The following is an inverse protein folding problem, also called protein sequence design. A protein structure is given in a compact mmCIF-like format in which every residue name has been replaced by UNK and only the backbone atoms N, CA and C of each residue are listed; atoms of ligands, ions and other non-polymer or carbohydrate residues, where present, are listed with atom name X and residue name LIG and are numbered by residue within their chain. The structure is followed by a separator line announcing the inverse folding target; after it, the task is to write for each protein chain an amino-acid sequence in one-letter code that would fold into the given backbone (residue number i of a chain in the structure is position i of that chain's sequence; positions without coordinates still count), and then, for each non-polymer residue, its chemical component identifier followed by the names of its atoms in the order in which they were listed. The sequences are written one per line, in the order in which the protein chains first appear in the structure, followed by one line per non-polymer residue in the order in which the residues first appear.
data_IF_030351653254
#
_entry.id   IF_030351653254
#
_cell.length_a   1.000
_cell.length_b   1.000
_cell.length_c   1.000
_cell.angle_alpha   90.00
_cell.angle_beta   90.00
_cell.angle_gamma   90.00
#
_symmetry.space_group_name_H-M   'P 1'
#
loop_
_entity.id
_entity.type
_entity.pdbx_description
1 polymer ?
#
# COMPACT_ATOMS: atom_id res chain seq x y z
N UNK A 1 31.63 -29.68 -39.60
CA UNK A 1 30.40 -29.38 -38.25
C UNK A 1 30.19 -27.67 -38.98
N UNK A 2 29.00 -27.66 -39.27
CA UNK A 2 28.11 -28.43 -39.66
C UNK A 2 26.58 -27.65 -39.55
N UNK A 3 25.92 -26.71 -40.73
CA UNK A 3 24.72 -25.88 -40.45
C UNK A 3 24.32 -26.49 -41.41
N UNK A 4 22.63 -26.08 -41.24
CA UNK A 4 21.87 -26.28 -42.27
C UNK A 4 20.21 -25.26 -41.75
N UNK A 5 19.69 -24.44 -42.84
CA UNK A 5 18.96 -23.67 -42.60
C UNK A 5 17.39 -24.33 -42.76
N UNK A 6 16.67 -23.64 -41.94
CA UNK A 6 15.12 -23.49 -42.51
C UNK A 6 14.00 -24.72 -43.67
N UNK A 7 12.70 -24.75 -42.66
CA UNK A 7 11.31 -24.53 -43.48
C UNK A 7 10.42 -25.88 -43.53
N UNK A 8 9.39 -25.02 -43.66
CA UNK A 8 8.21 -25.54 -43.26
C UNK A 8 6.81 -26.29 -44.03
N UNK A 9 6.77 -27.41 -43.93
CA UNK A 9 5.36 -28.16 -44.75
C UNK A 9 5.56 -29.71 -44.32
N UNK A 10 4.27 -30.09 -43.84
CA UNK A 10 3.04 -30.11 -44.48
C UNK A 10 2.14 -31.35 -45.02
N UNK A 11 1.52 -31.83 -44.70
CA UNK A 11 0.99 -32.92 -45.30
C UNK A 11 0.32 -34.12 -44.80
N UNK A 12 -1.07 -34.69 -45.34
CA UNK A 12 -2.01 -35.77 -44.04
C UNK A 12 -1.61 -36.98 -44.69
N UNK A 13 -2.28 -38.06 -43.72
CA UNK A 13 -3.27 -38.97 -44.63
C UNK A 13 -2.37 -39.97 -45.14
N UNK A 14 -2.71 -40.87 -44.35
CA UNK A 14 -3.11 -42.58 -45.19
C UNK A 14 -3.34 -43.76 -43.86
N UNK A 15 -4.85 -44.30 -43.59
CA UNK A 15 -5.75 -44.79 -44.44
C UNK A 15 -5.15 -46.27 -44.18
N UNK A 16 -6.04 -47.32 -44.00
CA UNK A 16 -6.06 -48.30 -44.36
C UNK A 16 -5.60 -49.79 -43.81
N UNK A 17 -6.00 -50.71 -43.49
CA UNK A 17 -5.89 -52.45 -43.10
C UNK A 17 -6.15 -53.26 -42.34
N UNK A 18 -7.54 -53.30 -42.32
CA UNK A 18 -8.10 -54.50 -41.57
C UNK A 18 -8.09 -55.85 -41.93
N UNK A 19 -7.60 -56.64 -41.21
CA UNK A 19 -8.11 -58.64 -42.00
C UNK A 19 -8.86 -59.00 -40.68
N UNK A 20 -9.54 -59.84 -41.40
CA UNK A 20 -10.32 -61.34 -40.18
C UNK A 20 -9.86 -62.64 -40.21
N UNK A 21 -10.35 -63.68 -39.30
CA UNK A 21 -10.40 -64.78 -38.84
C UNK A 21 -8.78 -65.20 -38.32
N UNK A 22 -9.51 -65.88 -37.02
CA UNK A 22 -10.71 -66.67 -36.91
C UNK A 22 -10.39 -67.70 -35.50
N UNK A 23 -11.26 -68.22 -34.05
CA UNK A 23 -12.83 -68.66 -34.50
C UNK A 23 -13.50 -70.22 -34.15
N UNK A 24 -14.07 -70.36 -33.20
CA UNK A 24 -14.44 -71.42 -32.59
C UNK A 24 -16.05 -71.82 -32.08
N UNK A 25 -16.61 -72.87 -32.54
CA UNK A 25 -17.96 -73.27 -31.86
C UNK A 25 -18.30 -73.14 -30.25
N UNK A 26 -19.51 -72.56 -30.40
CA UNK A 26 -20.98 -73.53 -29.59
C UNK A 26 -20.50 -73.87 -28.22
N UNK A 27 -21.93 -74.18 -27.53
CA UNK A 27 -23.05 -74.34 -27.14
C UNK A 27 -23.97 -73.56 -26.42
N UNK A 28 -24.93 -73.06 -26.24
CA UNK A 28 -26.24 -73.34 -25.60
C UNK A 28 -26.70 -72.83 -24.08
N UNK A 29 -27.57 -72.31 -23.71
CA UNK A 29 -28.73 -72.17 -23.66
C UNK A 29 -29.39 -70.74 -22.96
N UNK A 30 -30.89 -69.96 -23.83
CA UNK A 30 -31.64 -69.56 -23.04
C UNK A 30 -31.53 -68.72 -21.83
N UNK A 31 -31.78 -67.93 -21.74
CA UNK A 31 -32.96 -67.43 -20.62
C UNK A 31 -32.63 -65.94 -19.78
N UNK A 32 -33.75 -65.11 -20.66
CA UNK A 32 -34.44 -64.02 -19.89
C UNK A 32 -33.23 -62.25 -20.01
N UNK A 33 -34.30 -61.66 -21.09
CA UNK A 33 -33.11 -60.32 -20.93
C UNK A 33 -33.27 -59.34 -19.75
N UNK A 34 -32.15 -58.89 -19.52
CA UNK A 34 -32.44 -57.27 -18.69
C UNK A 34 -30.94 -56.63 -19.14
N UNK A 35 -31.62 -55.50 -19.52
CA UNK A 35 -30.27 -54.42 -20.12
C UNK A 35 -30.11 -53.73 -18.81
N UNK A 36 -28.45 -54.25 -18.63
CA UNK A 36 -27.87 -53.06 -17.33
C UNK A 36 -26.35 -53.40 -17.99
N UNK A 37 -26.04 -52.60 -19.18
CA UNK A 37 -24.86 -51.75 -19.26
C UNK A 37 -24.16 -50.94 -18.24
N UNK A 38 -23.91 -51.83 -17.29
CA UNK A 38 -22.92 -51.27 -15.70
C UNK A 38 -21.75 -50.35 -16.93
N UNK A 39 -22.09 -49.37 -16.90
CA UNK A 39 -20.55 -48.66 -17.81
C UNK A 39 -20.29 -48.16 -15.98
N UNK A 40 -19.04 -48.19 -15.65
CA UNK A 40 -18.41 -48.21 -14.64
C UNK A 40 -17.63 -46.48 -14.56
N UNK A 41 -18.60 -45.45 -15.12
CA UNK A 41 -18.58 -44.29 -15.30
C UNK A 41 -18.18 -43.69 -13.67
N UNK A 42 -16.20 -43.35 -13.75
CA UNK A 42 -16.15 -43.02 -12.47
C UNK A 42 -16.79 -41.16 -12.75
N UNK A 43 -18.22 -41.04 -13.10
CA UNK A 43 -17.86 -39.86 -12.88
C UNK A 43 -18.37 -39.11 -11.48
N UNK A 44 -17.78 -38.16 -11.21
CA UNK A 44 -17.85 -37.80 -9.91
C UNK A 44 -19.09 -36.96 -10.22
N UNK A 45 -20.32 -37.05 -10.22
CA UNK A 45 -21.48 -36.56 -9.71
C UNK A 45 -21.89 -36.56 -8.32
N UNK A 46 -21.47 -36.43 -7.55
CA UNK A 46 -21.13 -36.26 -6.13
C UNK A 46 -21.18 -34.90 -4.88
N UNK A 47 -20.40 -34.35 -5.44
CA UNK A 47 -19.68 -33.05 -4.88
C UNK A 47 -19.82 -31.73 -5.44
N UNK A 48 -21.05 -31.59 -5.65
CA UNK A 48 -21.32 -29.96 -6.30
C UNK A 48 -20.42 -29.02 -5.23
N UNK A 49 -19.85 -27.97 -5.27
CA UNK A 49 -19.43 -26.62 -5.21
C UNK A 49 -18.81 -26.70 -3.87
N UNK A 50 -17.74 -27.46 -3.43
CA UNK A 50 -15.95 -27.61 -2.35
C UNK A 50 -15.29 -26.27 -3.46
N UNK A 51 -15.52 -25.96 -4.36
CA UNK A 51 -14.19 -24.49 -4.49
C UNK A 51 -14.86 -23.53 -3.66
N UNK A 52 -14.81 -23.87 -2.31
CA UNK A 52 -14.37 -22.47 -1.60
C UNK A 52 -12.94 -21.82 -1.80
N UNK A 53 -12.92 -21.18 -2.56
CA UNK A 53 -11.80 -19.90 -2.58
C UNK A 53 -11.99 -19.37 -1.09
N UNK A 54 -10.67 -19.68 -0.20
CA UNK A 54 -10.90 -19.36 1.05
C UNK A 54 -10.70 -17.63 0.60
N UNK A 55 -11.49 -16.95 1.24
CA UNK A 55 -12.46 -15.93 1.58
C UNK A 55 -10.71 -15.22 2.45
N UNK A 56 -9.68 -14.66 2.36
CA UNK A 56 -9.02 -13.67 3.16
C UNK A 56 -9.92 -12.99 3.66
N UNK A 57 -8.95 -12.47 4.50
CA UNK A 57 -9.75 -10.80 5.51
C UNK A 57 -8.36 -10.37 6.04
N UNK A 58 -7.73 -9.96 4.87
CA UNK A 58 -6.17 -8.95 4.64
C UNK A 58 -6.50 -7.90 5.77
N UNK A 59 -5.14 -7.54 5.97
CA UNK A 59 -4.78 -6.28 6.98
C UNK A 59 -3.14 -6.32 6.60
N UNK A 60 -3.26 -4.80 6.77
CA UNK A 60 -1.59 -4.68 6.23
C UNK A 60 -1.41 -3.66 7.87
N UNK A 61 0.03 -4.28 8.14
CA UNK A 61 0.85 -3.57 8.85
C UNK A 61 2.32 -3.05 8.33
N UNK A 62 2.39 -1.45 8.53
CA UNK A 62 3.54 -0.80 8.35
C UNK A 62 4.50 -0.73 9.70
N UNK A 63 5.63 -0.92 8.85
CA UNK A 63 7.26 -0.42 9.86
C UNK A 63 7.91 0.53 9.59
N UNK A 64 8.51 1.07 10.45
CA UNK A 64 10.23 1.52 9.93
C UNK A 64 10.90 1.22 10.31
N UNK A 65 12.48 0.61 9.90
CA UNK A 65 13.63 0.66 10.32
C UNK A 65 14.24 1.92 11.22
N UNK A 66 14.39 1.53 12.47
CA UNK A 66 15.69 2.72 13.34
C UNK A 66 16.14 2.08 14.16
N UNK A 67 17.56 2.61 14.20
CA UNK A 67 18.69 1.94 14.70
C UNK A 67 18.57 0.46 14.65
N UNK A 68 18.39 0.22 13.29
CA UNK A 68 18.01 -1.46 13.49
C UNK A 68 17.20 -2.33 13.51
N UNK A 69 16.23 -1.50 14.58
CA UNK A 69 14.81 -2.12 15.62
C UNK A 69 13.02 -1.63 14.13
N UNK A 70 13.18 -2.39 14.03
CA UNK A 70 11.39 -2.45 13.21
C UNK A 70 10.86 -2.06 14.29
N UNK A 71 10.36 -0.57 14.14
CA UNK A 71 9.12 -0.08 14.77
C UNK A 71 7.60 0.02 14.09
N UNK A 72 6.47 -0.67 14.73
CA UNK A 72 5.18 -0.15 13.88
C UNK A 72 5.44 1.26 13.94
N UNK A 73 4.41 1.70 12.90
CA UNK A 73 3.65 2.99 12.48
C UNK A 73 2.52 3.14 12.18
N UNK A 74 1.97 2.08 11.92
CA UNK A 74 -0.02 2.12 12.02
C UNK A 74 0.20 0.73 11.16
N UNK A 75 -1.39 0.51 11.25
CA UNK A 75 -2.12 -0.82 10.48
C UNK A 75 -3.28 -0.45 9.74
N UNK A 76 -3.66 -0.76 8.58
CA UNK A 76 -5.00 -0.46 7.84
C UNK A 76 -5.79 -1.29 9.13
N UNK A 77 -7.40 -0.65 8.33
CA UNK A 77 -8.86 -1.70 8.54
C UNK A 77 -8.15 -3.28 7.94
N UNK A 78 -8.88 -4.40 8.48
CA UNK A 78 -9.59 -5.25 7.76
C UNK A 78 -10.61 -5.10 6.96
N UNK A 79 -10.49 -6.03 5.77
CA UNK A 79 -11.01 -5.73 4.50
C UNK A 79 -11.88 -7.09 5.03
N UNK A 80 -13.31 -7.17 4.89
CA UNK A 80 -13.83 -9.08 5.10
C UNK A 80 -13.48 -9.47 3.73
N UNK A 81 -13.30 -11.02 3.45
CA UNK A 81 -13.56 -11.97 2.57
C UNK A 81 -12.99 -11.08 1.56
N UNK A 82 -12.17 -11.01 1.30
CA UNK A 82 -11.18 -9.85 -0.05
C UNK A 82 -10.02 -10.89 -0.51
N UNK A 83 -10.19 -10.80 -1.92
CA UNK A 83 -8.43 -11.56 -2.24
C UNK A 83 -7.74 -10.36 -2.85
N UNK A 84 -8.87 -9.20 -3.50
CA UNK A 84 -7.70 -7.93 -4.09
C UNK A 84 -8.40 -6.96 -3.11
N UNK A 85 -8.08 -6.44 -1.82
CA UNK A 85 -8.53 -5.30 -0.67
C UNK A 85 -8.11 -4.21 -1.43
N UNK A 86 -8.73 -3.25 -0.86
CA UNK A 86 -8.52 -2.12 -0.88
C UNK A 86 -9.11 -1.28 0.16
N UNK A 87 -7.54 -0.94 0.93
CA UNK A 87 -7.78 -0.25 2.42
C UNK A 87 -7.95 1.75 1.93
N UNK A 88 -8.46 1.78 3.14
CA UNK A 88 -9.45 3.73 3.34
C UNK A 88 -8.26 4.30 4.15
N UNK A 89 -7.94 3.38 5.47
CA UNK A 89 -6.81 4.17 6.57
C UNK A 89 -5.40 4.09 6.00
N UNK A 90 -5.22 5.41 6.61
CA UNK A 90 -3.82 6.06 5.96
C UNK A 90 -2.54 5.95 6.78
N UNK A 91 -1.78 5.55 6.42
CA UNK A 91 -0.55 5.63 7.81
C UNK A 91 0.50 6.52 7.51
N UNK A 92 0.17 7.33 7.95
CA UNK A 92 0.90 9.00 7.73
C UNK A 92 2.67 9.05 8.41
N UNK A 93 3.36 9.37 7.66
CA UNK A 93 4.86 9.13 7.89
C UNK A 93 5.07 10.61 7.26
N UNK A 94 6.62 10.87 8.47
CA UNK A 94 7.23 12.62 7.67
C UNK A 94 8.17 12.13 7.06
N UNK A 95 8.25 12.91 5.34
CA UNK A 95 9.23 12.55 4.90
C UNK A 95 10.32 13.58 5.44
N UNK A 96 11.92 13.25 4.91
CA UNK A 96 12.80 13.61 5.35
C UNK A 96 13.83 13.17 4.41
N UNK A 97 14.41 14.26 3.22
CA UNK A 97 14.93 13.92 2.05
C UNK A 97 16.68 14.00 2.30
N UNK A 98 16.92 14.21 3.36
CA UNK A 98 18.28 13.75 4.00
C UNK A 98 18.81 12.55 5.15
N UNK A 99 17.32 11.32 4.97
CA UNK A 99 17.11 10.27 5.69
C UNK A 99 16.81 9.47 4.57
N UNK A 100 17.97 8.22 4.48
CA UNK A 100 17.00 7.15 4.18
C UNK A 100 15.57 6.48 4.94
N UNK A 101 14.58 6.57 4.22
CA UNK A 101 13.68 5.69 5.11
C UNK A 101 13.12 4.75 5.05
N UNK A 102 13.66 3.63 5.01
CA UNK A 102 12.53 2.33 5.18
C UNK A 102 11.64 2.18 5.47
N UNK A 103 10.99 1.41 4.67
CA UNK A 103 9.10 1.23 4.92
C UNK A 103 9.19 -0.53 5.07
N UNK A 104 8.44 -0.93 5.66
CA UNK A 104 8.53 -2.72 5.63
C UNK A 104 6.91 -2.61 5.46
N UNK A 105 6.35 -3.63 5.03
CA UNK A 105 4.84 -4.09 4.70
C UNK A 105 4.43 -4.95 5.14
N UNK A 106 4.18 -5.56 6.53
CA UNK A 106 3.41 -7.53 6.47
C UNK A 106 2.18 -6.94 6.37
N UNK A 107 1.34 -8.53 5.33
CA UNK A 107 0.29 -8.44 5.10
C UNK A 107 0.06 -10.25 5.85
N UNK A 108 -1.33 -9.73 6.59
CA UNK A 108 -2.00 -10.79 7.24
C UNK A 108 -3.48 -11.16 7.08
N UNK A 109 -3.78 -12.30 7.02
CA UNK A 109 -4.96 -12.84 7.25
C UNK A 109 -5.67 -12.92 8.61
N UNK A 110 -6.23 -12.19 9.29
CA UNK A 110 -6.85 -11.90 10.00
C UNK A 110 -8.55 -12.86 10.57
N UNK A 111 -8.39 -14.26 11.17
CA UNK A 111 -9.31 -14.43 11.78
C UNK A 111 -10.69 -13.93 12.15
N UNK A 112 -11.63 -14.04 11.30
CA UNK A 112 -12.94 -13.31 11.65
C UNK A 112 -13.73 -13.11 12.61
N UNK A 113 -13.06 -14.17 14.15
CA UNK A 113 -13.12 -13.46 15.41
C UNK A 113 -12.45 -12.68 16.14
N UNK A 114 -11.94 -12.12 15.09
CA UNK A 114 -11.38 -10.33 15.34
C UNK A 114 -12.04 -9.25 14.78
N UNK A 115 -12.89 -9.45 14.14
CA UNK A 115 -13.05 -8.05 13.03
C UNK A 115 -13.97 -7.46 13.95
N UNK A 116 -14.54 -7.59 14.98
CA UNK A 116 -15.22 -6.28 16.04
C UNK A 116 -14.10 -5.88 17.34
N UNK A 117 -12.81 -6.25 17.00
CA UNK A 117 -12.12 -5.71 17.93
C UNK A 117 -11.29 -4.65 17.24
N UNK A 118 -10.69 -3.36 18.27
CA UNK A 118 -9.81 -2.71 17.21
C UNK A 118 -8.52 -3.30 16.79
N UNK A 119 -8.88 -2.56 15.57
CA UNK A 119 -7.22 -3.65 14.85
C UNK A 119 -5.70 -3.28 15.16
N UNK A 120 -5.58 -2.52 16.26
CA UNK A 120 -4.52 -2.05 17.31
C UNK A 120 -4.56 -3.34 18.67
N UNK A 121 -5.25 -3.84 18.51
CA UNK A 121 -5.44 -4.46 20.08
C UNK A 121 -5.33 -6.30 19.42
N UNK A 122 -5.53 -6.68 17.63
CA UNK A 122 -4.99 -7.56 17.77
C UNK A 122 -3.48 -8.03 17.84
N UNK A 123 -3.32 -9.36 18.06
CA UNK A 123 -2.01 -9.91 18.38
C UNK A 123 -1.58 -10.52 16.86
N UNK A 124 -0.69 -10.20 16.51
CA UNK A 124 -0.10 -10.89 15.34
C UNK A 124 0.43 -12.03 14.91
N UNK A 125 0.54 -12.52 16.51
CA UNK A 125 1.08 -13.88 16.52
C UNK A 125 0.23 -14.73 16.49
N UNK A 126 -1.37 -14.62 16.18
CA UNK A 126 -2.20 -15.11 16.58
C UNK A 126 -3.00 -15.51 15.22
N UNK A 127 -2.36 -14.75 13.98
CA UNK A 127 -2.77 -14.18 12.69
C UNK A 127 -2.18 -14.66 11.65
N UNK A 128 -2.89 -15.54 10.65
CA UNK A 128 -1.83 -16.07 9.16
C UNK A 128 -1.13 -14.76 8.75
N UNK A 129 0.29 -15.07 8.45
CA UNK A 129 1.02 -14.39 7.77
C UNK A 129 0.89 -14.51 6.49
N UNK A 130 0.37 -13.38 5.61
CA UNK A 130 0.61 -13.91 3.74
C UNK A 130 1.70 -13.15 2.85
N UNK A 131 2.74 -12.71 3.93
CA UNK A 131 4.13 -11.98 3.22
C UNK A 131 4.50 -10.55 3.85
N UNK A 132 5.35 -10.25 3.19
CA UNK A 132 6.55 -9.09 3.26
C UNK A 132 6.75 -8.37 2.06
N UNK A 133 6.87 -7.40 2.06
CA UNK A 133 7.49 -6.35 1.14
C UNK A 133 7.95 -5.14 1.67
N UNK A 134 9.26 -4.63 1.00
CA UNK A 134 9.75 -3.45 1.26
C UNK A 134 10.72 -2.41 0.04
N UNK A 135 10.58 -1.25 0.30
CA UNK A 135 10.99 -0.43 -0.47
C UNK A 135 11.55 1.10 0.80
N UNK A 136 12.17 1.62 0.40
CA UNK A 136 12.81 3.27 0.72
C UNK A 136 11.33 4.36 0.72
N UNK A 137 10.74 5.45 1.25
CA UNK A 137 9.46 5.77 1.10
C UNK A 137 10.15 6.98 -0.02
N UNK A 138 11.35 7.53 -0.43
CA UNK A 138 12.15 7.92 -1.48
C UNK A 138 11.41 7.65 -2.61
N UNK A 139 11.54 5.90 -3.05
CA UNK A 139 10.95 5.30 -4.00
C UNK A 139 9.42 5.26 -4.77
N UNK A 140 8.60 5.33 -3.90
CA UNK A 140 7.25 6.12 -3.60
C UNK A 140 7.23 7.58 -4.10
N UNK A 141 7.57 8.30 -3.14
CA UNK A 141 7.20 9.60 -3.43
C UNK A 141 7.88 10.47 -5.04
N UNK A 142 8.87 10.03 -5.55
CA UNK A 142 9.90 10.48 -6.40
C UNK A 142 9.02 9.95 -7.59
N UNK A 143 8.94 8.99 -7.41
CA UNK A 143 7.51 8.53 -9.23
C UNK A 143 6.45 9.60 -9.56
N UNK A 144 6.60 9.37 -10.66
CA UNK A 144 5.28 10.91 -11.13
C UNK A 144 4.14 9.62 -10.91
N UNK A 145 3.84 8.45 -10.93
CA UNK A 145 2.52 7.91 -10.33
C UNK A 145 2.44 8.14 -8.65
N UNK A 146 3.27 8.21 -8.08
CA UNK A 146 3.28 8.40 -6.69
C UNK A 146 2.82 6.97 -5.97
N UNK A 147 3.27 5.89 -6.61
CA UNK A 147 2.59 4.63 -6.35
C UNK A 147 3.90 3.45 -6.92
N UNK A 148 4.30 2.56 -6.30
CA UNK A 148 5.44 1.58 -6.35
C UNK A 148 4.63 -0.07 -6.12
N UNK A 149 3.83 -1.09 -6.68
CA UNK A 149 3.86 -2.05 -6.94
C UNK A 149 5.03 -3.14 -6.31
N UNK A 150 4.49 -3.42 -5.37
CA UNK A 150 5.79 -4.47 -4.90
C UNK A 150 4.98 -6.42 -4.75
N UNK A 151 6.22 -7.38 -4.91
CA UNK A 151 6.20 -8.58 -4.58
C UNK A 151 6.10 -8.96 -2.94
N UNK A 152 4.89 -9.67 -2.71
CA UNK A 152 5.33 -10.29 -1.45
C UNK A 152 5.98 -11.50 -1.62
N UNK A 153 6.57 -11.59 -0.50
CA UNK A 153 7.80 -12.77 0.23
C UNK A 153 7.49 -13.23 1.45
N UNK A 154 8.13 -14.31 1.87
CA UNK A 154 8.07 -15.09 2.91
C UNK A 154 8.90 -14.16 3.56
N UNK A 155 8.75 -14.28 4.94
CA UNK A 155 9.47 -13.28 5.80
C UNK A 155 10.84 -14.05 6.38
N UNK A 156 10.72 -15.19 6.40
CA UNK A 156 12.11 -16.21 6.69
C UNK A 156 13.19 -16.17 5.91
N UNK A 157 13.67 -14.83 5.26
CA UNK A 157 14.49 -14.85 4.56
C UNK A 157 14.85 -16.09 3.09
N UNK A 158 13.58 -16.75 2.45
CA UNK A 158 13.47 -17.25 1.71
C UNK A 158 12.86 -16.26 0.29
N UNK A 159 13.75 -16.14 -0.88
CA UNK A 159 13.49 -15.72 -2.19
C UNK A 159 12.31 -15.95 -2.59
N UNK A 160 11.30 -16.34 -1.96
CA UNK A 160 10.27 -17.53 -2.90
C UNK A 160 9.16 -16.32 -2.46
N UNK A 161 8.88 -15.89 -4.03
CA UNK A 161 7.52 -15.41 -4.35
C UNK A 161 6.40 -15.62 -4.05
N UNK A 162 5.34 -15.26 -2.77
CA UNK A 162 4.15 -15.91 -2.84
C UNK A 162 3.21 -15.88 -3.25
N UNK A 163 3.26 -15.47 -4.75
CA UNK A 163 2.23 -14.95 -5.93
C UNK A 163 0.99 -13.28 -5.40
N UNK A 164 1.34 -13.35 -4.34
CA UNK A 164 0.53 -11.50 -3.61
C UNK A 164 1.84 -10.34 -4.09
N UNK A 165 0.97 -9.35 -4.25
CA UNK A 165 1.52 -7.96 -4.64
C UNK A 165 0.66 -7.02 -3.80
N UNK A 166 1.43 -6.12 -3.60
CA UNK A 166 1.01 -5.11 -3.21
C UNK A 166 1.58 -3.55 -3.55
N UNK A 167 0.31 -2.90 -3.51
CA UNK A 167 0.51 -1.78 -4.44
C UNK A 167 -0.05 -0.78 -3.34
N UNK A 168 1.57 0.21 -3.27
CA UNK A 168 1.65 1.75 -2.35
C UNK A 168 1.68 2.67 -2.86
N UNK A 169 0.49 3.52 -2.46
CA UNK A 169 0.40 4.95 -3.05
C UNK A 169 0.79 5.83 -2.36
N UNK A 170 1.48 7.13 -2.31
CA UNK A 170 1.77 8.40 -1.41
C UNK A 170 1.31 9.05 -2.11
N UNK A 171 0.32 10.30 -0.96
CA UNK A 171 -0.11 11.34 -1.37
C UNK A 171 0.64 12.17 -0.16
N UNK A 172 1.01 13.51 -0.49
CA UNK A 172 1.19 14.58 0.18
C UNK A 172 -0.40 15.14 0.80
N UNK A 173 0.04 15.09 2.26
CA UNK A 173 -1.78 15.26 3.05
C UNK A 173 -1.61 17.34 2.80
N UNK A 174 -2.72 17.65 2.30
CA UNK A 174 -3.22 18.68 2.18
C UNK A 174 -2.21 20.18 2.83
N UNK A 175 -2.90 19.45 4.50
CA UNK A 175 -2.05 20.42 5.34
C UNK A 175 -0.24 21.01 5.23
N UNK A 176 0.25 19.61 4.82
CA UNK A 176 2.12 20.12 3.88
C UNK A 176 1.96 20.93 2.45
N UNK A 177 1.35 20.95 2.59
CA UNK A 177 0.64 22.55 0.56
C UNK A 177 0.26 23.43 1.14
N UNK A 178 -0.31 23.43 2.26
CA UNK A 178 -1.05 24.32 2.69
C UNK A 178 0.36 25.65 2.71
N UNK A 179 -0.19 26.99 1.87
CA UNK A 179 0.32 28.33 2.36
C UNK A 179 -1.09 29.61 2.53
N UNK A 180 -0.58 30.20 3.81
CA UNK A 180 -1.52 30.93 4.78
C UNK A 180 -1.12 32.41 3.79
N UNK A 181 -1.58 32.73 3.18
CA UNK A 181 -1.25 34.45 2.72
C UNK A 181 -1.74 35.52 3.98
N UNK A 182 -0.89 36.20 4.54
CA UNK A 182 -1.67 36.79 5.81
C UNK A 182 -0.59 38.65 5.45
N UNK A 183 -2.04 39.21 5.54
CA UNK A 183 -1.76 41.13 5.71
C UNK A 183 -1.81 41.23 7.24
N UNK A 184 -0.68 42.08 7.50
CA UNK A 184 -0.88 42.47 9.46
C UNK A 184 -1.32 43.81 8.96
N UNK A 185 -2.36 44.12 9.83
CA UNK A 185 -2.23 45.92 10.29
C UNK A 185 -1.83 45.65 11.82
N UNK A 186 -1.27 47.02 11.93
CA UNK A 186 -1.25 47.67 13.37
C UNK A 186 -1.89 49.03 13.69
N UNK A 187 -2.71 49.71 14.79
CA UNK A 187 -3.21 51.02 14.54
C UNK A 187 -2.88 51.75 16.06
N UNK A 188 -2.37 52.60 15.98
CA UNK A 188 -1.83 53.28 17.40
C UNK A 188 -0.63 53.08 18.08
N UNK A 189 -0.09 52.68 17.20
CA UNK A 189 1.46 51.67 18.28
C UNK A 189 2.14 53.41 18.50
N UNK A 190 2.67 53.39 19.74
CA UNK A 190 2.87 54.07 20.94
C UNK A 190 4.29 54.53 19.88
N UNK A 191 4.57 55.87 19.73
CA UNK A 191 6.07 56.23 19.26
C UNK A 191 6.94 55.80 20.44
N UNK A 192 7.89 55.67 20.58
CA UNK A 192 9.62 55.58 21.00
C UNK A 192 10.33 56.35 20.96
N UNK A 193 10.29 57.21 19.94
CA UNK A 193 10.97 58.23 19.40
C UNK A 193 10.71 59.72 19.47
N UNK A 194 11.62 60.37 19.60
CA UNK A 194 11.93 62.06 20.24
C UNK A 194 11.82 62.71 19.27
N UNK A 195 12.08 62.63 18.52
CA UNK A 195 11.78 63.89 17.33
C UNK A 195 11.14 63.19 15.81
N UNK A 196 10.61 62.07 15.94
CA UNK A 196 10.07 61.22 14.53
C UNK A 196 9.00 60.43 14.90
N UNK A 197 8.68 59.34 14.57
CA UNK A 197 7.74 58.18 14.78
C UNK A 197 8.36 56.97 14.50
N UNK A 198 7.92 56.01 15.31
CA UNK A 198 8.52 54.65 15.04
C UNK A 198 8.37 54.31 14.12
N UNK A 199 9.18 53.01 13.66
CA UNK A 199 9.55 52.39 12.20
C UNK A 199 9.56 50.77 12.41
N UNK A 200 7.92 50.79 12.23
CA UNK A 200 8.02 49.12 13.21
C UNK A 200 7.84 48.03 11.94
N UNK A 201 8.44 47.07 12.78
CA UNK A 201 8.21 45.97 11.95
C UNK A 201 7.71 44.55 12.73
N UNK A 202 7.35 43.49 12.13
CA UNK A 202 7.02 42.12 12.97
C UNK A 202 7.85 40.59 12.57
N UNK A 203 7.92 40.30 13.60
CA UNK A 203 9.09 39.15 13.72
C UNK A 203 8.25 37.66 14.23
N UNK A 204 7.71 37.08 13.03
CA UNK A 204 6.85 36.23 13.65
C UNK A 204 8.10 35.50 14.12
N UNK A 205 7.74 34.75 15.05
CA UNK A 205 8.65 33.60 16.13
C UNK A 205 7.69 31.82 15.90
N UNK A 206 8.23 31.04 15.88
CA UNK A 206 7.69 29.61 16.25
C UNK A 206 8.28 29.14 17.91
N UNK A 207 7.15 29.11 18.41
CA UNK A 207 7.47 28.18 19.96
C UNK A 207 7.99 27.06 20.24
N UNK A 208 9.36 26.50 20.62
CA UNK A 208 9.89 25.40 20.54
C UNK A 208 9.65 24.98 22.49
N UNK A 209 9.27 23.40 22.22
CA UNK A 209 8.86 22.81 23.09
C UNK A 209 10.08 22.51 24.29
N UNK A 210 11.33 23.18 23.76
CA UNK A 210 12.37 23.26 25.48
C UNK A 210 12.14 24.93 25.46
N UNK A 211 11.19 25.96 25.35
CA UNK A 211 11.06 26.76 26.02
C UNK A 211 11.54 28.28 25.13
N UNK A 212 12.04 28.00 24.19
CA UNK A 212 12.84 28.88 23.56
C UNK A 212 11.63 29.27 22.03
N UNK A 213 12.32 30.57 21.52
CA UNK A 213 11.53 30.56 19.98
C UNK A 213 12.65 30.81 18.87
N UNK A 214 11.86 30.62 17.55
CA UNK A 214 12.81 30.20 16.58
C UNK A 214 12.12 31.33 15.68
N UNK A 215 12.23 32.39 14.94
CA UNK A 215 12.29 33.17 14.00
C UNK A 215 12.17 32.81 12.66
N UNK A 216 10.74 32.81 12.07
CA UNK A 216 10.46 31.74 10.75
C UNK A 216 10.17 33.00 10.28
N UNK A 217 9.83 34.15 10.15
CA UNK A 217 9.38 35.05 9.40
C UNK A 217 9.41 36.85 9.70
N UNK A 218 9.83 38.02 8.87
CA UNK A 218 10.00 38.77 9.51
C UNK A 218 8.92 39.50 7.77
N UNK A 219 8.51 40.92 8.52
CA UNK A 219 8.64 42.05 7.66
C UNK A 219 9.52 43.29 7.32
N UNK A 220 8.95 43.78 6.17
CA UNK A 220 9.49 45.65 5.80
C UNK A 220 9.56 46.05 7.22
N UNK A 221 10.57 46.73 7.36
CA UNK A 221 10.48 48.53 8.30
C UNK A 221 9.59 49.31 8.06
N UNK A 222 8.58 49.42 8.11
CA UNK A 222 7.48 50.91 7.77
C UNK A 222 8.01 51.56 8.46
N UNK A 223 8.71 53.03 7.87
CA UNK A 223 9.23 54.28 8.27
C UNK A 223 7.82 55.22 8.78
N UNK A 224 8.32 55.74 9.79
CA UNK A 224 7.51 56.66 10.18
C UNK A 224 6.03 56.81 10.61
N UNK A 225 5.52 55.85 10.93
CA UNK A 225 4.42 55.00 11.16
C UNK A 225 3.84 54.49 12.34
N UNK A 226 2.35 55.13 12.68
CA UNK A 226 1.92 54.61 13.92
C UNK A 226 1.02 53.34 13.66
N UNK A 227 0.28 53.68 12.24
CA UNK A 227 -0.94 52.64 11.86
C UNK A 227 0.10 51.80 10.37
N UNK A 228 1.30 50.88 10.48
CA UNK A 228 1.42 50.31 9.73
C UNK A 228 0.01 49.32 9.10
N UNK A 229 0.25 49.24 7.52
CA UNK A 229 -0.16 47.85 6.78
C UNK A 229 1.47 47.57 6.28
N UNK A 230 1.51 46.60 6.62
CA UNK A 230 2.72 45.16 5.63
C UNK A 230 2.04 44.41 4.61
N UNK A 231 3.24 44.35 3.95
CA UNK A 231 2.97 43.34 2.73
C UNK A 231 2.88 42.18 2.75
N UNK A 232 1.74 41.60 2.32
CA UNK A 232 1.41 40.46 2.21
C UNK A 232 2.46 38.91 2.53
N UNK A 233 2.33 38.59 3.42
CA UNK A 233 2.75 36.79 4.17
C UNK A 233 3.01 35.73 3.81
N UNK A 234 3.43 35.65 2.81
CA UNK A 234 3.28 33.78 2.94
C UNK A 234 4.08 32.59 3.69
N UNK A 235 3.03 31.79 4.45
CA UNK A 235 3.24 31.30 5.68
C UNK A 235 2.84 29.70 5.19
N UNK A 236 4.25 28.74 5.07
CA UNK A 236 3.61 27.39 4.43
C UNK A 236 3.63 26.47 5.99
N UNK A 237 2.86 25.84 6.23
CA UNK A 237 2.47 24.85 7.45
C UNK A 237 3.87 24.36 7.88
N UNK A 238 4.70 23.95 6.70
CA UNK A 238 5.91 23.48 7.25
C UNK A 238 6.75 23.86 7.88
N UNK A 239 6.69 25.58 8.46
CA UNK A 239 7.06 26.34 8.88
C UNK A 239 7.03 26.46 10.66
N UNK A 240 5.81 25.75 10.81
CA UNK A 240 4.86 26.14 11.73
C UNK A 240 4.75 24.77 12.28
N UNK A 241 4.32 23.87 11.78
CA UNK A 241 4.22 22.16 12.25
C UNK A 241 5.11 21.87 12.78
N UNK A 242 5.69 21.61 13.97
CA UNK A 242 6.21 20.37 15.00
C UNK A 242 4.99 19.68 15.19
N UNK A 243 5.13 17.73 15.11
CA UNK A 243 4.36 17.24 15.35
C UNK A 243 4.30 17.01 16.49
N UNK A 244 2.87 17.53 17.16
CA UNK A 244 1.98 16.58 17.99
C UNK A 244 0.69 16.92 17.89
N UNK A 245 0.36 15.73 17.92
CA UNK A 245 -2.16 15.71 17.90
C UNK A 245 -1.87 16.51 16.50
N UNK A 246 -2.77 15.98 16.04
CA UNK A 246 -4.79 15.54 15.66
C UNK A 246 -4.36 14.19 15.15
#
# INVERSE_FOLDING_TARGET
MGGCFSDVKGGQAAVGGGRRSAGNAVTDSSGGGQNDAVDFYFRSHGLQGLFTQVESDPMVVVYTKKNGVLQEIGRTEVILNNLNPQWIEKVSVAFHFETVQPLIFRVYDIDTKYCNIPVKTIKLSDQDFLGEASCVLSEIITKQSRSLTLCLKDGHGGSRNLGGSLTVRAEETIASRSVVEIVFRCSHLDNKDVFSKSDPFLRISRVVETGGSIPICKTEVVKDNLYPVWRPLFLSMQKFGDKASI
#
